data_IF_966669506049
#
_entry.id   IF_966669506049
#
_cell.length_a   1.000
_cell.length_b   1.000
_cell.length_c   1.000
_cell.angle_alpha   90.00
_cell.angle_beta   90.00
_cell.angle_gamma   90.00
#
_symmetry.space_group_name_H-M   'P 1'
#
loop_
_entity.id
_entity.type
_entity.pdbx_description
1 polymer ?
#
# COMPACT_ATOMS: atom_id res chain seq x y z
N UNK A 1 -12.03 -6.72 -18.17
CA UNK A 1 -12.65 -7.48 -16.60
C UNK A 1 -13.37 -8.69 -17.21
N UNK A 2 -12.99 -9.30 -16.39
CA UNK A 2 -12.92 -10.76 -16.55
C UNK A 2 -14.47 -10.89 -15.93
N UNK A 3 -15.43 -10.72 -16.29
CA UNK A 3 -16.84 -10.41 -15.78
C UNK A 3 -17.53 -12.13 -15.41
N UNK A 4 -17.27 -12.59 -16.56
CA UNK A 4 -17.59 -14.25 -16.56
C UNK A 4 -17.26 -15.24 -15.72
N UNK A 5 -15.78 -15.36 -14.93
CA UNK A 5 -14.72 -15.20 -13.81
C UNK A 5 -15.48 -14.68 -12.62
N UNK A 6 -15.70 -13.52 -12.43
CA UNK A 6 -16.20 -13.08 -11.34
C UNK A 6 -17.34 -13.39 -10.63
N UNK A 7 -18.21 -13.52 -12.01
CA UNK A 7 -19.71 -13.55 -11.77
C UNK A 7 -20.06 -14.98 -11.14
N UNK A 8 -19.24 -15.70 -11.99
CA UNK A 8 -18.68 -17.61 -11.35
C UNK A 8 -18.45 -17.75 -9.87
N UNK A 9 -17.42 -17.06 -9.32
CA UNK A 9 -16.92 -17.10 -8.30
C UNK A 9 -17.95 -16.36 -7.25
N UNK A 10 -18.67 -15.07 -7.34
CA UNK A 10 -19.48 -14.53 -6.70
C UNK A 10 -20.63 -15.90 -6.49
N UNK A 11 -21.25 -16.63 -7.32
CA UNK A 11 -22.49 -17.51 -7.22
C UNK A 11 -21.72 -18.52 -6.59
N UNK A 12 -20.85 -19.17 -6.75
CA UNK A 12 -20.12 -20.10 -5.97
C UNK A 12 -20.00 -20.01 -4.37
N UNK A 13 -19.97 -18.55 -3.68
CA UNK A 13 -19.51 -17.89 -2.53
C UNK A 13 -20.95 -18.00 -1.96
N UNK A 14 -21.74 -16.74 -2.30
CA UNK A 14 -22.94 -16.70 -1.83
C UNK A 14 -23.95 -17.95 -2.04
N UNK A 15 -24.00 -18.74 -1.25
CA UNK A 15 -24.14 -20.07 -0.91
C UNK A 15 -25.15 -20.27 0.57
N UNK A 16 -25.63 -21.32 0.67
CA UNK A 16 -26.50 -21.23 2.34
C UNK A 16 -26.00 -21.17 3.12
N UNK A 17 -24.55 -22.75 2.97
CA UNK A 17 -23.45 -22.73 3.84
C UNK A 17 -22.17 -22.01 3.90
N UNK A 18 -22.57 -20.59 3.66
CA UNK A 18 -21.53 -19.66 3.79
C UNK A 18 -22.12 -18.74 4.19
N UNK A 19 -23.48 -18.83 5.29
CA UNK A 19 -23.81 -17.30 6.13
C UNK A 19 -22.71 -17.02 6.95
N UNK A 20 -21.44 -17.46 7.51
CA UNK A 20 -20.45 -16.80 8.41
C UNK A 20 -20.13 -16.07 7.48
N UNK A 21 -20.09 -15.47 6.27
CA UNK A 21 -19.65 -14.34 5.71
C UNK A 21 -20.43 -13.00 6.17
N UNK A 22 -21.83 -13.16 6.59
CA UNK A 22 -22.27 -11.81 7.14
C UNK A 22 -21.90 -11.73 8.50
N UNK A 23 -21.56 -12.80 9.40
CA UNK A 23 -20.83 -12.21 10.55
C UNK A 23 -19.87 -10.87 10.20
N UNK A 24 -19.58 -10.29 11.16
CA UNK A 24 -18.58 -9.38 11.45
C UNK A 24 -17.06 -10.19 11.17
N UNK A 25 -16.02 -9.21 10.60
CA UNK A 25 -15.00 -10.02 10.12
C UNK A 25 -13.89 -9.13 11.25
N UNK A 26 -12.58 -9.80 10.71
CA UNK A 26 -11.71 -8.77 11.54
C UNK A 26 -11.23 -7.63 11.12
N UNK A 27 -10.98 -6.86 11.95
CA UNK A 27 -10.31 -5.12 11.41
C UNK A 27 -9.45 -5.00 10.45
N UNK A 28 -8.15 -5.61 10.27
CA UNK A 28 -7.45 -5.77 9.60
C UNK A 28 -7.83 -6.59 8.25
N UNK A 29 -9.13 -7.11 8.00
CA UNK A 29 -9.66 -7.59 6.92
C UNK A 29 -9.15 -9.39 6.90
N UNK A 30 -9.80 -10.59 6.25
CA UNK A 30 -9.93 -11.78 6.52
C UNK A 30 -8.58 -12.42 6.89
N UNK A 31 -7.84 -13.35 7.44
CA UNK A 31 -6.56 -13.40 7.64
C UNK A 31 -6.20 -14.43 6.18
N UNK A 32 -7.06 -15.24 5.47
CA UNK A 32 -6.54 -16.41 4.22
C UNK A 32 -6.44 -14.52 3.14
N UNK A 33 -7.30 -13.78 3.33
CA UNK A 33 -6.91 -12.80 1.98
C UNK A 33 -5.71 -12.57 1.95
N UNK A 34 -5.53 -12.04 3.39
CA UNK A 34 -4.31 -11.44 3.78
C UNK A 34 -2.92 -12.27 3.81
N UNK A 35 -2.80 -13.64 3.87
CA UNK A 35 -2.56 -14.38 3.55
C UNK A 35 -2.06 -14.54 1.99
N UNK A 36 -2.99 -14.58 1.15
CA UNK A 36 -2.70 -14.67 -0.48
C UNK A 36 -2.29 -13.59 -0.96
N UNK A 37 -2.52 -12.11 -0.44
CA UNK A 37 -2.08 -11.23 -0.59
C UNK A 37 -0.48 -10.46 -0.19
N UNK A 38 0.26 -11.94 0.68
CA UNK A 38 1.30 -11.68 1.26
C UNK A 38 2.10 -12.54 0.26
N UNK A 39 1.38 -14.29 -0.39
CA UNK A 39 2.33 -14.71 -1.13
C UNK A 39 2.20 -13.93 -3.00
N UNK A 40 1.00 -13.30 -3.12
CA UNK A 40 1.02 -12.93 -4.67
C UNK A 40 2.20 -11.52 -4.19
N UNK A 41 2.40 -10.79 -3.32
CA UNK A 41 3.12 -9.85 -2.77
C UNK A 41 4.72 -9.98 -2.99
N UNK A 42 4.84 -11.89 -2.55
CA UNK A 42 6.02 -12.02 -2.15
C UNK A 42 6.77 -12.97 -3.83
N UNK A 43 5.76 -12.89 -4.25
CA UNK A 43 6.48 -13.67 -6.20
C UNK A 43 6.33 -12.79 -6.94
N UNK A 44 5.58 -11.63 -6.90
CA UNK A 44 5.11 -10.71 -8.15
C UNK A 44 6.21 -9.46 -7.72
N UNK A 45 6.16 -9.10 -6.75
CA UNK A 45 7.04 -7.65 -6.34
C UNK A 45 8.10 -7.74 -5.19
N UNK A 46 8.36 -9.22 -5.14
CA UNK A 46 9.52 -9.32 -3.63
C UNK A 46 9.14 -8.58 -2.80
N UNK A 47 8.25 -7.93 -2.09
CA UNK A 47 7.79 -7.67 -1.08
C UNK A 47 8.08 -8.85 0.14
N UNK A 48 8.80 -8.62 1.00
CA UNK A 48 8.81 -9.48 2.36
C UNK A 48 7.81 -8.96 2.93
N UNK A 49 6.59 -9.55 3.70
CA UNK A 49 5.71 -9.22 4.35
C UNK A 49 5.58 -10.39 5.12
N UNK A 50 4.14 -10.89 6.00
CA UNK A 50 3.38 -11.66 6.79
C UNK A 50 2.28 -10.82 6.74
N UNK A 51 1.25 -12.12 7.04
CA UNK A 51 -0.45 -11.50 6.73
C UNK A 51 -0.28 -10.68 7.86
N UNK A 52 0.33 -10.73 8.93
CA UNK A 52 -0.23 -9.57 10.12
C UNK A 52 0.05 -8.43 10.36
N UNK A 53 1.33 -8.46 9.00
CA UNK A 53 1.63 -6.78 8.66
C UNK A 53 0.47 -6.08 7.85
N UNK A 54 -0.78 -7.04 7.16
CA UNK A 54 -1.27 -6.65 6.00
C UNK A 54 -2.53 -6.14 6.70
N UNK A 55 -3.01 -4.90 5.97
CA UNK A 55 -4.43 -4.19 6.12
C UNK A 55 -4.91 -3.87 4.85
N UNK A 56 -6.64 -4.57 4.94
CA UNK A 56 -6.92 -4.78 3.98
C UNK A 56 -8.13 -3.06 4.00
N UNK A 57 -8.03 -2.04 2.90
CA UNK A 57 -9.29 -1.30 3.49
C UNK A 57 -9.97 -0.99 1.74
N UNK A 58 -11.26 -0.13 1.92
CA UNK A 58 -11.82 0.33 0.87
C UNK A 58 -11.18 1.32 -0.12
N UNK A 59 -10.04 0.75 -0.50
CA UNK A 59 -9.17 2.03 -1.35
C UNK A 59 -8.04 2.94 -0.65
N UNK A 60 -7.31 3.26 -1.64
CA UNK A 60 -5.97 4.09 -1.07
C UNK A 60 -6.36 5.59 -0.08
N UNK A 61 -7.27 5.95 -0.21
CA UNK A 61 -8.33 7.06 0.49
C UNK A 61 -7.70 6.76 2.20
N UNK A 62 -8.85 5.46 1.93
CA UNK A 62 -9.09 4.97 3.42
C UNK A 62 -7.59 4.47 4.28
N UNK A 63 -6.93 3.77 3.32
CA UNK A 63 -5.25 3.48 3.92
C UNK A 63 -4.37 4.69 4.61
N UNK A 64 -4.84 5.92 3.45
CA UNK A 64 -4.42 7.30 3.89
C UNK A 64 -4.54 7.49 5.07
N UNK A 65 -5.99 7.81 5.61
CA UNK A 65 -6.39 8.15 6.17
C UNK A 65 -6.21 7.53 8.07
N UNK A 66 -6.33 5.88 7.51
CA UNK A 66 -5.40 5.39 8.45
C UNK A 66 -3.98 5.39 9.24
N UNK A 67 -3.31 6.08 8.22
CA UNK A 67 -1.58 6.23 8.14
C UNK A 67 -1.77 7.13 9.75
N UNK A 68 -2.85 8.28 9.35
CA UNK A 68 -2.81 9.60 10.43
C UNK A 68 -2.95 8.63 12.03
N UNK A 69 -3.97 8.10 12.28
CA UNK A 69 -3.88 7.51 13.08
C UNK A 69 -2.51 6.88 13.75
N UNK A 70 -2.10 6.05 12.84
CA UNK A 70 -0.82 5.17 12.96
C UNK A 70 0.21 5.94 13.47
N UNK A 71 0.72 7.20 12.83
CA UNK A 71 2.00 8.08 12.92
C UNK A 71 1.57 9.26 13.61
N UNK A 72 0.29 9.21 14.10
CA UNK A 72 0.00 10.31 14.59
C UNK A 72 -0.08 11.83 14.72
N UNK A 73 -0.76 12.95 15.06
CA UNK A 73 -0.62 14.38 14.35
C UNK A 73 0.91 14.69 14.22
N UNK A 74 0.80 16.19 13.60
CA UNK A 74 1.62 17.19 13.23
C UNK A 74 2.94 16.20 12.92
N UNK A 75 3.01 15.08 11.82
CA UNK A 75 3.93 14.84 11.50
C UNK A 75 4.32 15.74 10.22
N UNK A 76 5.55 15.61 9.86
CA UNK A 76 5.93 16.33 8.57
C UNK A 76 6.37 15.14 7.79
N UNK A 77 5.82 15.52 6.44
CA UNK A 77 5.76 14.48 5.22
C UNK A 77 6.71 15.24 4.09
N UNK A 78 7.10 14.46 3.42
CA UNK A 78 7.60 15.36 2.22
C UNK A 78 6.99 14.76 1.09
N UNK A 79 6.86 14.70 0.07
CA UNK A 79 6.22 14.23 -0.98
C UNK A 79 6.84 14.96 -2.68
N UNK A 80 7.22 14.13 -3.29
CA UNK A 80 7.40 14.62 -5.04
C UNK A 80 7.01 15.84 -5.43
N UNK A 81 7.81 16.23 -6.22
CA UNK A 81 7.53 17.44 -7.04
C UNK A 81 7.72 17.46 -8.72
N UNK A 82 6.43 17.15 -9.37
CA UNK A 82 5.30 16.82 -8.86
C UNK A 82 4.94 15.93 -8.35
N UNK A 83 3.63 15.68 -7.81
CA UNK A 83 2.73 14.87 -6.42
C UNK A 83 1.63 14.29 -7.10
N UNK A 84 1.43 12.72 -6.05
CA UNK A 84 0.06 12.41 -6.64
C UNK A 84 -1.28 13.43 -6.01
N UNK A 85 -2.18 14.70 -6.54
CA UNK A 85 -2.81 15.50 -6.30
C UNK A 85 -3.61 15.17 -4.90
N UNK A 86 -4.40 14.05 -4.71
CA UNK A 86 -5.61 12.86 -3.87
C UNK A 86 -4.84 13.06 -2.68
N UNK A 87 -2.97 12.42 -2.43
CA UNK A 87 -2.78 12.30 -1.57
C UNK A 87 -2.13 13.19 -0.68
N UNK A 88 -1.66 14.63 -1.35
CA UNK A 88 -1.26 15.54 -0.81
C UNK A 88 -2.32 16.10 -0.21
N UNK A 89 -3.99 16.36 -0.66
CA UNK A 89 -5.09 16.82 -0.04
C UNK A 89 -5.49 15.73 0.99
N UNK A 90 -4.97 14.86 1.19
CA UNK A 90 -5.37 13.67 2.20
C UNK A 90 -4.38 14.18 3.10
N UNK A 91 -3.28 14.11 2.92
CA UNK A 91 -2.20 15.00 4.05
C UNK A 91 -2.38 16.20 4.29
N UNK A 92 -2.93 17.26 3.76
CA UNK A 92 -3.18 18.14 4.06
C UNK A 92 -4.26 18.59 5.23
N UNK A 93 -5.16 17.38 4.97
CA UNK A 93 -6.10 17.56 5.99
C UNK A 93 -5.84 17.03 7.29
N UNK A 94 -4.76 16.69 7.53
CA UNK A 94 -4.32 16.38 9.15
C UNK A 94 -3.74 16.93 9.73
N UNK A 95 -3.42 18.34 9.07
CA UNK A 95 -2.52 19.54 9.07
C UNK A 95 -1.37 18.55 9.28
N UNK A 96 -1.07 18.16 8.62
CA UNK A 96 0.66 17.85 8.35
C UNK A 96 1.67 18.67 8.03
N UNK A 97 2.62 18.94 8.09
CA UNK A 97 3.74 19.81 7.38
C UNK A 97 4.03 19.39 6.01
N UNK A 98 3.48 19.70 5.29
CA UNK A 98 3.98 19.03 3.85
C UNK A 98 5.12 19.74 3.46
N UNK A 99 6.24 18.89 3.03
CA UNK A 99 6.80 19.61 2.17
C UNK A 99 7.17 19.02 0.83
N UNK A 100 7.61 19.43 -0.54
CA UNK A 100 7.64 19.37 -1.96
C UNK A 100 9.02 19.10 -1.82
N UNK A 101 9.44 18.43 -1.99
CA UNK A 101 11.29 17.91 -2.70
C UNK A 101 11.15 17.52 -4.24
N UNK A 102 12.03 18.37 -5.00
CA UNK A 102 12.21 18.09 -6.29
C UNK A 102 12.76 16.59 -6.77
N UNK A 103 12.35 16.01 -7.53
CA UNK A 103 12.44 15.26 -8.47
C UNK A 103 13.60 15.40 -9.65
N UNK A 104 15.07 14.83 -10.03
CA UNK A 104 15.23 14.57 -11.16
C UNK A 104 15.01 13.61 -11.81
N UNK A 105 15.91 12.84 -12.66
CA UNK A 105 15.59 11.96 -13.97
C UNK A 105 15.61 10.54 -13.02
N UNK A 106 15.93 10.63 -12.04
CA UNK A 106 16.38 8.74 -11.30
C UNK A 106 15.04 9.11 -9.80
N UNK A 107 14.13 10.08 -9.94
CA UNK A 107 13.23 10.24 -8.61
C UNK A 107 13.21 11.36 -7.45
N UNK A 108 13.23 11.21 -6.72
CA UNK A 108 13.26 12.20 -5.13
C UNK A 108 14.29 12.57 -5.21
N UNK A 109 14.98 13.50 -4.93
CA UNK A 109 15.93 13.78 -4.43
C UNK A 109 16.31 13.74 -2.87
N UNK A 110 17.29 12.50 -2.77
CA UNK A 110 17.71 12.38 -1.04
C UNK A 110 18.15 13.22 -0.87
N UNK A 111 19.22 13.98 -1.07
CA UNK A 111 20.81 15.04 -0.48
C UNK A 111 19.21 16.14 -0.17
N UNK A 112 18.39 16.65 -1.09
CA UNK A 112 17.29 17.14 -0.71
C UNK A 112 16.27 17.31 0.79
N UNK A 113 15.53 15.56 0.71
CA UNK A 113 15.02 15.31 1.66
C UNK A 113 15.98 15.73 3.10
N UNK A 114 17.38 15.23 2.51
CA UNK A 114 17.64 15.21 4.39
C UNK A 114 18.12 16.31 5.02
N UNK A 115 17.96 17.59 4.29
CA UNK A 115 17.92 19.04 4.23
C UNK A 115 16.42 19.75 4.95
N UNK A 116 15.43 18.66 4.98
CA UNK A 116 14.08 18.86 5.54
C UNK A 116 13.54 18.42 6.83
N UNK A 117 13.23 18.98 7.77
CA UNK A 117 12.35 18.89 9.27
C UNK A 117 11.15 17.65 9.13
N UNK A 118 11.50 16.60 8.36
CA UNK A 118 10.56 15.47 8.12
C UNK A 118 10.96 14.08 8.38
N UNK A 119 9.95 13.52 8.94
CA UNK A 119 9.40 12.17 9.33
C UNK A 119 9.27 10.83 8.60
N UNK A 120 8.73 11.31 7.31
CA UNK A 120 8.08 10.36 6.39
C UNK A 120 8.18 11.15 5.08
N UNK A 121 8.27 9.87 3.72
CA UNK A 121 8.52 11.00 2.44
C UNK A 121 7.09 9.70 1.96
N UNK A 122 6.72 10.33 0.95
CA UNK A 122 5.78 9.63 0.35
C UNK A 122 6.25 9.64 -1.20
N UNK A 123 6.15 8.38 -2.15
CA UNK A 123 7.00 8.04 -3.12
C UNK A 123 6.27 7.19 -3.93
N UNK A 124 6.70 6.80 -5.09
CA UNK A 124 6.20 6.36 -5.92
C UNK A 124 6.94 5.46 -7.07
N UNK A 125 8.11 4.45 -6.36
CA UNK A 125 9.21 4.61 -6.99
C UNK A 125 8.91 3.78 -8.13
N UNK A 126 7.95 2.75 -8.35
CA UNK A 126 7.47 1.96 -9.52
C UNK A 126 6.63 2.87 -10.93
N UNK A 127 6.17 3.33 -10.64
CA UNK A 127 5.55 4.44 -11.77
C UNK A 127 5.03 5.93 -11.03
N UNK A 128 5.92 6.96 -11.34
CA UNK A 128 5.92 8.08 -10.42
C UNK A 128 4.69 8.61 -11.41
N UNK A 129 3.58 9.26 -10.85
CA UNK A 129 2.43 10.00 -11.23
C UNK A 129 2.28 11.41 -10.86
N UNK A 130 2.68 12.27 -11.97
CA UNK A 130 2.29 12.19 -12.86
C UNK A 130 3.16 12.11 -13.91
N UNK A 131 4.71 11.90 -14.19
CA UNK A 131 5.65 11.64 -15.03
C UNK A 131 5.84 10.42 -15.44
N UNK A 132 5.56 9.57 -15.05
CA UNK A 132 5.38 8.37 -15.22
C UNK A 132 7.27 7.76 -15.57
N UNK A 133 8.27 8.38 -14.54
CA UNK A 133 9.73 8.25 -13.95
C UNK A 133 9.38 6.83 -12.95
N UNK A 134 10.72 6.79 -13.18
CA UNK A 134 10.61 4.90 -12.97
C UNK A 134 12.02 5.60 -11.65
N UNK A 135 12.04 5.37 -10.46
CA UNK A 135 12.99 5.51 -9.87
C UNK A 135 14.10 4.40 -9.57
N UNK A 136 15.39 4.86 -9.65
CA UNK A 136 16.77 3.56 -10.10
C UNK A 136 16.64 3.11 -8.49
N UNK A 137 17.56 1.77 -8.92
CA UNK A 137 17.89 1.35 -7.57
C UNK A 137 18.79 1.96 -6.67
N UNK A 138 19.93 2.93 -7.31
CA UNK A 138 20.83 3.91 -6.47
C UNK A 138 19.89 5.05 -5.79
N UNK A 139 18.93 5.62 -6.06
CA UNK A 139 18.16 6.39 -5.62
C UNK A 139 17.23 5.94 -4.34
N UNK A 140 16.43 4.64 -4.64
CA UNK A 140 16.14 3.98 -3.67
C UNK A 140 16.95 3.38 -2.34
N UNK A 141 17.92 2.87 -2.80
CA UNK A 141 18.72 2.96 -2.05
C UNK A 141 19.60 4.08 -1.30
N UNK A 142 19.49 5.44 -1.64
CA UNK A 142 19.82 6.39 -0.98
C UNK A 142 18.61 6.81 0.13
N UNK A 143 17.22 6.57 -0.58
CA UNK A 143 15.77 6.97 0.53
C UNK A 143 15.85 5.98 1.66
N UNK A 144 16.45 4.56 1.09
CA UNK A 144 16.66 3.67 2.19
C UNK A 144 17.81 3.82 3.25
N UNK A 145 18.63 4.77 2.92
CA UNK A 145 19.51 5.09 4.13
C UNK A 145 19.28 6.38 4.85
N UNK A 146 18.21 7.17 4.17
CA UNK A 146 17.61 8.35 4.87
C UNK A 146 16.54 7.83 6.10
N UNK A 147 16.14 6.95 5.49
CA UNK A 147 15.06 6.15 6.98
C UNK A 147 15.77 5.77 7.83
N UNK A 148 16.97 4.95 7.34
CA UNK A 148 17.31 4.00 8.38
C UNK A 148 18.52 5.10 9.75
N UNK A 149 18.93 5.79 9.25
CA UNK A 149 19.30 7.20 10.12
C UNK A 149 18.68 7.65 11.19
N UNK A 150 17.27 7.48 11.36
CA UNK A 150 16.41 8.03 12.44
C UNK A 150 15.42 6.87 12.95
N UNK A 151 15.04 5.83 14.04
CA UNK A 151 13.85 5.46 14.07
C UNK A 151 12.39 5.73 13.96
N UNK A 152 12.42 6.86 14.00
CA UNK A 152 10.83 7.57 13.52
C UNK A 152 11.19 8.17 12.24
N UNK A 153 11.75 7.42 11.29
CA UNK A 153 11.51 8.29 9.77
C UNK A 153 11.14 6.73 9.10
N UNK A 154 10.27 6.66 8.31
CA UNK A 154 9.30 6.18 7.46
C UNK A 154 9.32 6.26 5.72
N UNK A 155 9.24 5.38 5.24
CA UNK A 155 9.15 5.76 3.47
C UNK A 155 7.43 4.99 3.53
N UNK A 156 6.73 5.84 2.46
CA UNK A 156 5.11 5.14 2.01
C UNK A 156 6.01 4.81 0.18
N UNK A 157 5.27 3.75 0.50
CA UNK A 157 5.81 3.19 -1.15
C UNK A 157 4.24 2.91 -2.07
N UNK A 158 3.74 3.98 -2.68
CA UNK A 158 2.70 3.96 -3.31
C UNK A 158 2.61 3.71 -4.56
N UNK A 159 2.47 2.07 -4.61
CA UNK A 159 2.55 1.17 -5.83
C UNK A 159 1.38 0.83 -6.34
N UNK A 160 0.40 1.75 -6.90
CA UNK A 160 -0.78 1.79 -8.01
C UNK A 160 -1.46 0.86 -8.62
N UNK A 161 0.12 1.01 -9.47
CA UNK A 161 -0.06 0.06 -11.16
C UNK A 161 1.12 -0.76 -11.64
N UNK A 162 1.38 -1.60 -10.20
CA UNK A 162 2.42 -2.50 -10.52
C UNK A 162 2.10 -4.08 -11.36
N UNK A 163 1.00 -3.86 -11.63
CA UNK A 163 0.67 -5.33 -12.51
C UNK A 163 0.49 -4.69 -13.96
N UNK A 164 0.66 -4.11 -14.50
CA UNK A 164 1.21 -3.31 -15.56
C UNK A 164 2.14 -3.27 -15.98
N UNK A 165 2.71 -4.59 -16.90
CA UNK A 165 3.94 -4.46 -17.37
C UNK A 165 4.28 -3.56 -18.64
N UNK A 166 4.37 -2.43 -19.03
CA UNK A 166 4.29 -1.51 -19.57
C UNK A 166 5.67 -1.96 -20.33
N UNK A 167 7.02 -2.27 -20.07
CA UNK A 167 7.74 -3.33 -20.70
C UNK A 167 9.02 -3.97 -19.81
N UNK A 168 9.54 -4.79 -20.51
CA UNK A 168 11.10 -5.60 -19.91
C UNK A 168 10.42 -6.65 -18.56
N UNK A 169 11.44 -6.54 -17.48
CA UNK A 169 11.20 -7.33 -16.56
C UNK A 169 10.63 -6.63 -14.97
N UNK A 170 9.87 -7.28 -14.66
CA UNK A 170 9.18 -6.75 -13.49
C UNK A 170 10.53 -5.95 -12.16
N UNK A 171 10.20 -4.28 -12.19
CA UNK A 171 10.86 -4.00 -11.22
C UNK A 171 10.87 -4.61 -9.78
N UNK A 172 11.70 -5.01 -8.72
CA UNK A 172 11.32 -5.31 -7.38
C UNK A 172 10.89 -3.97 -6.92
N UNK A 173 9.58 -4.34 -5.69
CA UNK A 173 9.49 -2.89 -4.72
C UNK A 173 10.74 -1.96 -4.50
N UNK A 174 10.86 -0.92 -3.77
CA UNK A 174 11.19 -0.32 -3.12
C UNK A 174 11.35 -1.01 -1.56
N UNK A 175 10.27 -1.81 -0.83
CA UNK A 175 10.20 -2.46 0.13
C UNK A 175 11.28 -4.01 -0.26
N UNK A 176 11.10 -4.40 -1.15
CA UNK A 176 12.17 -5.26 -1.46
C UNK A 176 13.47 -5.32 -0.80
N UNK A 177 13.77 -4.55 -0.68
CA UNK A 177 15.16 -3.60 -0.14
C UNK A 177 15.19 -3.54 1.54
N UNK A 178 14.24 -3.76 1.90
CA UNK A 178 14.64 -2.70 3.11
C UNK A 178 14.64 -3.70 4.51
N UNK A 179 15.52 -3.80 4.79
CA UNK A 179 15.62 -4.92 5.71
C UNK A 179 16.04 -4.28 7.33
N UNK A 180 15.52 -3.19 6.84
CA UNK A 180 15.49 -2.52 8.93
C UNK A 180 13.81 -1.89 8.85
N UNK A 181 12.50 -2.55 8.18
CA UNK A 181 11.38 -2.32 8.10
C UNK A 181 11.27 -0.81 8.14
N UNK A 182 11.62 -0.05 7.42
CA UNK A 182 11.59 1.57 7.20
C UNK A 182 10.40 2.20 6.26
N UNK A 183 9.88 0.81 5.13
CA UNK A 183 9.00 1.06 4.21
C UNK A 183 7.66 0.67 4.29
N UNK A 184 6.59 1.36 4.60
CA UNK A 184 4.77 1.65 4.53
C UNK A 184 4.88 1.12 2.93
N UNK A 185 4.30 0.33 2.44
CA UNK A 185 3.80 -0.47 1.52
C UNK A 185 2.17 -0.42 1.21
N UNK A 186 1.63 0.58 0.02
CA UNK A 186 0.89 0.55 -0.31
C UNK A 186 0.29 -0.19 -1.32
N UNK A 187 -0.63 -0.94 -1.81
CA UNK A 187 -1.13 -1.22 -3.34
C UNK A 187 -2.65 -1.46 -3.34
N UNK A 188 -3.09 -1.78 -4.65
CA UNK A 188 -4.57 -1.73 -4.98
C UNK A 188 -4.77 -2.86 -5.83
N UNK A 189 -5.73 -3.36 -5.90
CA UNK A 189 -6.81 -4.04 -6.84
C UNK A 189 -7.35 -3.18 -7.79
N UNK A 190 -7.86 -1.93 -7.58
CA UNK A 190 -8.84 -1.27 -8.31
C UNK A 190 -8.66 -1.19 -9.09
N UNK A 191 -7.54 -0.48 -9.34
CA UNK A 191 -6.75 -0.50 -10.97
C UNK A 191 -6.61 -1.71 -12.23
N UNK A 192 -6.38 -2.98 -11.92
CA UNK A 192 -5.87 -3.47 -11.94
C UNK A 192 -7.61 -4.74 -12.96
N UNK A 193 -8.48 -4.94 -11.55
CA UNK A 193 -9.44 -5.09 -11.48
C UNK A 193 -10.60 -4.80 -11.85
N UNK A 194 -11.36 -3.59 -11.47
CA UNK A 194 -11.97 -2.29 -11.52
C UNK A 194 -11.84 -1.85 -10.88
N UNK A 195 -12.02 -0.39 -11.18
CA UNK A 195 -12.17 0.85 -10.00
C UNK A 195 -13.30 0.59 -9.12
N UNK A 196 -14.57 0.20 -9.67
CA UNK A 196 -15.96 0.08 -8.39
C UNK A 196 -15.34 -0.69 -7.35
N UNK A 197 -14.23 -2.20 -7.70
CA UNK A 197 -14.14 -2.56 -6.36
C UNK A 197 -13.62 -2.02 -5.18
N UNK A 198 -12.94 -1.08 -4.92
CA UNK A 198 -12.38 -0.60 -4.21
C UNK A 198 -11.84 -1.06 -3.27
N UNK A 199 -10.91 -2.50 -3.26
CA UNK A 199 -10.20 -3.07 -2.74
C UNK A 199 -8.50 -2.41 -2.62
N UNK A 200 -7.71 -2.15 -1.77
CA UNK A 200 -6.64 -2.30 -1.29
C UNK A 200 -5.76 -2.56 -0.38
N UNK A 201 -4.82 -2.39 0.08
CA UNK A 201 -3.81 -3.12 1.63
C UNK A 201 -2.88 -2.06 1.74
N UNK A 202 -2.20 -2.36 2.53
CA UNK A 202 -1.01 -1.36 3.13
C UNK A 202 -0.45 -2.96 4.05
N UNK A 203 0.80 -2.65 3.86
CA UNK A 203 1.76 -3.52 4.24
C UNK A 203 2.29 -2.91 5.49
N UNK A 204 2.40 -3.04 6.74
CA UNK A 204 3.36 -2.46 7.75
C UNK A 204 4.77 -2.82 8.34
N UNK A 205 5.45 -2.08 8.73
CA UNK A 205 6.44 -2.45 9.36
C UNK A 205 6.29 -2.52 10.68
N UNK A 206 6.86 -4.03 11.19
CA UNK A 206 6.35 -4.37 12.80
C UNK A 206 6.41 -3.12 14.10
N UNK A 207 7.45 -2.22 13.38
CA UNK A 207 7.38 -0.98 14.60
C UNK A 207 6.14 -0.58 14.83
N UNK A 208 5.45 0.04 13.83
CA UNK A 208 4.60 0.05 13.28
C UNK A 208 2.97 -0.25 13.68
N UNK A 209 3.21 -1.57 14.35
CA UNK A 209 2.16 -2.62 14.57
C UNK A 209 1.08 -1.90 15.92
N UNK A 210 2.26 -2.17 17.04
CA UNK A 210 1.45 -1.61 18.45
C UNK A 210 1.09 -0.33 17.97
N UNK A 211 1.32 0.41 17.12
CA UNK A 211 0.50 1.55 16.89
C UNK A 211 -0.57 1.54 16.33
N UNK A 212 -0.94 0.44 15.44
CA UNK A 212 -1.97 0.29 14.68
C UNK A 212 -2.96 -0.37 16.16
N UNK A 213 -2.41 -1.33 16.47
CA UNK A 213 -3.01 -1.90 17.58
C UNK A 213 -3.83 -0.98 18.28
N UNK A 214 -3.11 -0.02 19.69
CA UNK A 214 -3.48 0.95 20.42
C UNK A 214 -4.53 1.67 19.45
N UNK A 215 -4.71 2.11 18.46
CA UNK A 215 -4.98 3.50 17.81
C UNK A 215 -6.00 3.66 16.52
N UNK A 216 -5.77 1.88 16.01
CA UNK A 216 -6.74 1.70 15.14
C UNK A 216 -7.25 0.73 14.65
N UNK A 217 -7.04 -0.32 15.81
CA UNK A 217 -7.59 -1.78 15.60
C UNK A 217 -9.35 -1.88 15.64
N UNK A 218 -9.64 -0.95 16.51
CA UNK A 218 -11.19 -0.65 17.08
C UNK A 218 -12.12 -0.82 15.91
N UNK A 219 -11.44 0.26 14.48
CA UNK A 219 -12.37 0.48 13.70
C UNK A 219 -12.43 -0.67 12.97
N UNK A 220 -14.04 -0.88 12.52
CA UNK A 220 -14.07 -1.63 12.09
C UNK A 220 -13.53 -2.36 9.75
N UNK A 221 -13.89 -3.74 9.61
CA UNK A 221 -13.02 -3.47 8.23
C UNK A 221 -14.05 -2.67 7.47
N UNK A 222 -13.66 -2.12 6.40
CA UNK A 222 -13.79 -0.91 4.95
C UNK A 222 -14.58 -2.09 4.08
N UNK A 223 -13.90 -3.31 4.05
CA UNK A 223 -14.57 -4.15 3.02
C UNK A 223 -15.17 -5.28 3.24
N UNK A 224 -16.35 -5.59 2.52
CA UNK A 224 -17.47 -6.86 2.60
C UNK A 224 -16.28 -7.83 3.01
N UNK A 225 -16.63 -9.32 3.54
CA UNK A 225 -16.30 -10.09 4.02
C UNK A 225 -16.46 -10.83 2.37
N UNK A 226 -17.70 -10.97 2.07
CA UNK A 226 -17.93 -11.59 0.53
C UNK A 226 -17.27 -11.34 -0.69
N UNK A 227 -16.87 -9.43 -0.64
CA UNK A 227 -15.64 -8.95 -1.27
C UNK A 227 -14.49 -9.47 -1.00
N UNK A 228 -13.87 -9.65 -0.20
CA UNK A 228 -12.71 -10.44 0.52
C UNK A 228 -12.64 -11.60 -0.20
N UNK A 229 -13.29 -12.45 0.05
CA UNK A 229 -13.89 -13.73 -0.68
C UNK A 229 -13.61 -13.96 -2.08
N UNK A 230 -14.13 -13.54 -2.36
CA UNK A 230 -14.05 -13.38 -3.91
C UNK A 230 -13.36 -12.66 -4.04
N UNK A 231 -12.48 -12.07 -3.71
CA UNK A 231 -10.63 -11.14 -4.84
C UNK A 231 -9.88 -12.60 -4.16
N UNK A 232 -9.83 -13.09 -2.67
CA UNK A 232 -8.96 -13.70 -2.60
C UNK A 232 -9.08 -15.46 -3.34
N UNK A 233 -10.20 -16.05 -4.01
CA UNK A 233 -10.24 -16.74 -4.97
C UNK A 233 -9.85 -16.32 -6.15
N UNK A 234 -10.01 -14.96 -6.52
CA UNK A 234 -9.85 -14.35 -8.07
C UNK A 234 -8.16 -14.29 -8.52
N UNK A 235 -7.37 -14.36 -6.85
CA UNK A 235 -6.35 -14.40 -7.20
C UNK A 235 -5.85 -15.95 -7.24
N UNK A 236 -6.18 -16.68 -6.07
CA UNK A 236 -5.84 -17.92 -5.81
C UNK A 236 -6.26 -18.72 -7.38
N UNK A 237 -6.76 -18.79 -7.97
CA UNK A 237 -6.88 -19.03 -9.10
C UNK A 237 -6.05 -18.89 -10.67
N UNK A 238 -5.51 -17.97 -10.40
CA UNK A 238 -4.20 -17.19 -11.44
C UNK A 238 -5.40 -16.29 -12.18
N UNK A 239 -6.28 -15.79 -11.87
CA UNK A 239 -7.05 -14.82 -12.89
C UNK A 239 -6.38 -12.95 -12.32
N UNK A 240 -5.56 -12.93 -11.73
CA UNK A 240 -4.78 -11.43 -11.03
C UNK A 240 -3.77 -11.11 -11.89
N UNK A 241 -3.03 -12.54 -12.52
CA UNK A 241 -1.89 -12.45 -13.61
C UNK A 241 -1.66 -12.73 -14.80
#
# INVERSE_FOLDING_TARGET
FPFGVWKRITKNILNDSNSELFAQGEAQGDYDLRLTISRYLHSSRGVNCRPEQIIVGAGNDYLLLLLEKILGRHVGIAMENPTYKRAYRIFRSFAYHIVTVDMDDKGMRADRLEQEPVRVAYVMPSHQYPTGAVMTIGRRAELLRWAEKKPDRYLIEDDYDSEFRYRGKPIPSLQSSDDRGKVIYIGTFSKAIAPAIRVSYMVLPYSLLEGYHKRAEFLSSTVSRVDQLILQNFIEQGYFE
#
